data_IF_056998924736
#
_entry.id   IF_056998924736
#
_cell.length_a   1.000
_cell.length_b   1.000
_cell.length_c   1.000
_cell.angle_alpha   90.00
_cell.angle_beta   90.00
_cell.angle_gamma   90.00
#
_symmetry.space_group_name_H-M   'P 1'
#
loop_
_entity.id
_entity.type
_entity.pdbx_description
1 polymer ?
#
# COMPACT_ATOMS: atom_id res chain seq x y z
N UNK A 1 -1.81 20.27 13.94
CA UNK A 1 -0.76 20.07 13.42
C UNK A 1 -1.36 19.08 11.94
N UNK A 2 -2.09 19.49 10.67
CA UNK A 2 -2.91 18.08 10.38
C UNK A 2 -1.55 18.06 8.84
N UNK A 3 -0.22 17.18 9.45
CA UNK A 3 0.20 17.62 8.26
C UNK A 3 -0.25 16.73 7.08
N UNK A 4 0.15 17.13 5.81
CA UNK A 4 -0.49 16.56 4.55
C UNK A 4 -0.17 15.27 3.99
N UNK A 5 -1.37 14.22 3.56
CA UNK A 5 -0.71 13.15 3.61
C UNK A 5 -1.62 12.58 2.29
N UNK A 6 -1.82 13.37 1.48
CA UNK A 6 -1.73 12.66 0.11
C UNK A 6 -0.66 12.30 -0.86
N UNK A 7 0.38 11.32 0.32
CA UNK A 7 1.15 11.05 -0.42
C UNK A 7 1.26 9.79 -1.31
N UNK A 8 1.24 10.18 -2.63
CA UNK A 8 1.38 8.87 -3.90
C UNK A 8 2.72 8.23 -3.61
N UNK A 9 2.38 6.88 -3.39
CA UNK A 9 3.17 5.74 -3.29
C UNK A 9 3.42 4.96 -4.22
N UNK A 10 4.38 4.56 -4.66
CA UNK A 10 4.74 3.47 -5.49
C UNK A 10 5.05 2.08 -5.71
N UNK A 11 4.73 1.02 -6.53
CA UNK A 11 4.64 -0.13 -6.49
C UNK A 11 5.96 -0.52 -6.37
N UNK A 12 6.52 -1.29 -5.32
CA UNK A 12 8.32 -1.43 -5.33
C UNK A 12 8.23 -2.62 -6.50
N UNK A 13 7.32 -3.11 -6.99
CA UNK A 13 7.83 -3.79 -8.32
C UNK A 13 7.69 -3.23 -9.70
N UNK A 14 6.76 -2.22 -9.96
CA UNK A 14 6.79 -1.81 -11.01
C UNK A 14 6.98 -0.38 -11.21
N UNK A 15 6.98 0.30 -9.98
CA UNK A 15 7.28 1.53 -9.61
C UNK A 15 6.19 2.55 -10.11
N UNK A 16 5.21 1.92 -10.60
CA UNK A 16 4.03 3.03 -10.68
C UNK A 16 3.38 3.51 -9.32
N UNK A 17 3.24 4.63 -10.00
CA UNK A 17 2.58 5.77 -8.78
C UNK A 17 0.79 4.64 -8.58
N UNK A 18 0.36 4.71 -7.24
CA UNK A 18 -0.74 4.27 -7.26
C UNK A 18 -1.47 5.51 -5.64
N UNK A 19 -2.79 5.24 -5.79
CA UNK A 19 -3.58 6.18 -4.83
C UNK A 19 -4.41 5.44 -4.00
N UNK A 20 -3.86 5.66 -2.82
CA UNK A 20 -4.73 5.13 -1.47
C UNK A 20 -5.92 5.17 -1.42
N UNK A 21 -6.77 4.18 -1.69
CA UNK A 21 -8.17 4.15 -0.90
C UNK A 21 -8.42 4.22 -0.16
N UNK A 22 -9.17 4.91 1.00
CA UNK A 22 -9.19 5.27 2.63
C UNK A 22 -9.87 3.58 2.98
N UNK A 23 -9.38 3.91 4.53
CA UNK A 23 -9.62 2.51 5.34
C UNK A 23 -8.55 1.92 4.97
N UNK A 24 -8.30 1.18 4.02
CA UNK A 24 -7.41 -0.07 4.12
C UNK A 24 -5.88 0.53 3.67
N UNK A 25 -4.45 -0.23 4.37
CA UNK A 25 -3.00 -0.27 3.65
C UNK A 25 -2.98 -0.74 2.49
N UNK A 26 -3.95 -2.04 2.56
CA UNK A 26 -3.64 -2.67 1.22
C UNK A 26 -3.79 -1.82 -0.17
N UNK A 27 -2.73 -2.50 -0.99
CA UNK A 27 -2.86 -1.92 -2.25
C UNK A 27 -2.44 -3.04 -2.77
N UNK A 28 -3.76 -3.07 -4.19
CA UNK A 28 -3.15 -3.98 -5.49
C UNK A 28 -3.03 -3.36 -6.22
N UNK A 29 -1.77 -3.62 -7.17
CA UNK A 29 -0.88 -2.93 -8.01
C UNK A 29 -1.73 -3.12 -9.55
N UNK A 30 -2.02 -2.80 -10.51
CA UNK A 30 -2.17 -3.55 -12.08
C UNK A 30 -1.27 -4.53 -12.53
N UNK A 31 0.36 -4.24 -11.71
CA UNK A 31 1.09 -5.51 -12.14
C UNK A 31 0.43 -6.90 -11.58
N UNK A 32 -0.14 -6.59 -10.53
CA UNK A 32 -0.74 -7.83 -9.94
C UNK A 32 0.36 -8.07 -8.39
N UNK A 33 0.90 -6.92 -8.10
CA UNK A 33 1.96 -7.02 -7.18
C UNK A 33 1.04 -6.62 -5.92
N UNK A 34 0.62 -7.04 -5.14
CA UNK A 34 -0.32 -6.69 -3.39
C UNK A 34 0.71 -6.18 -2.13
N UNK A 35 1.03 -5.22 -1.38
CA UNK A 35 1.93 -4.22 -0.75
C UNK A 35 0.65 -3.31 -0.03
N UNK A 36 1.36 -3.54 1.04
CA UNK A 36 1.28 -2.33 2.41
C UNK A 36 1.14 -1.13 1.58
N UNK A 37 0.79 -0.22 1.82
CA UNK A 37 0.84 1.31 1.11
C UNK A 37 1.64 2.24 2.46
N UNK A 38 1.48 1.53 3.62
CA UNK A 38 2.26 2.50 4.91
C UNK A 38 4.04 2.12 4.55
N UNK A 39 4.20 0.39 4.22
CA UNK A 39 5.48 0.81 4.69
C UNK A 39 6.45 -0.45 3.09
N UNK A 40 5.34 -0.27 2.14
CA UNK A 40 5.75 -1.12 0.70
C UNK A 40 6.23 -2.54 0.60
N UNK A 41 5.93 -3.11 2.02
CA UNK A 41 5.90 -4.32 2.18
C UNK A 41 5.03 -5.40 1.50
N UNK A 42 5.38 -6.51 0.46
CA UNK A 42 4.53 -7.08 0.11
C UNK A 42 3.34 -7.98 1.25
N UNK A 43 2.73 -7.64 0.45
CA UNK A 43 1.24 -8.45 1.61
C UNK A 43 0.05 -9.59 0.64
N UNK A 44 -0.13 -10.46 1.50
CA UNK A 44 -1.41 -11.78 0.78
C UNK A 44 -2.21 -10.48 0.09
N UNK A 45 -3.17 -11.12 -1.02
CA UNK A 45 -4.10 -10.82 -1.36
C UNK A 45 -5.40 -11.18 -0.66
N UNK A 46 -5.01 -12.37 0.16
CA UNK A 46 -6.54 -12.60 0.99
C UNK A 46 -6.81 -11.80 2.60
N UNK A 47 -5.39 -11.50 2.86
CA UNK A 47 -4.91 -10.92 3.68
C UNK A 47 -4.81 -9.68 3.69
N UNK A 48 -5.59 -8.62 4.26
CA UNK A 48 -5.15 -6.96 4.15
C UNK A 48 -4.64 -6.71 5.62
N UNK A 49 -4.33 -7.82 5.78
CA UNK A 49 -3.36 -7.64 7.06
C UNK A 49 -1.68 -7.72 7.04
N UNK A 50 -0.85 -6.51 7.22
CA UNK A 50 0.51 -6.25 7.22
C UNK A 50 1.47 -6.83 8.59
N UNK A 51 2.08 -7.87 8.09
CA UNK A 51 2.98 -8.11 9.81
C UNK A 51 3.93 -7.23 9.95
N UNK A 52 4.24 -6.55 9.14
CA UNK A 52 5.35 -5.19 9.38
C UNK A 52 4.36 -4.04 10.11
N UNK A 53 3.39 -3.58 9.85
CA UNK A 53 2.63 -2.61 10.50
C UNK A 53 1.75 -3.20 11.50
N UNK A 54 1.52 -4.42 11.61
CA UNK A 54 0.69 -5.01 12.33
C UNK A 54 -0.74 -4.30 12.38
N UNK A 55 -0.75 -4.24 11.11
CA UNK A 55 -2.43 -3.67 10.57
C UNK A 55 -3.15 -4.17 9.42
#
# INVERSE_FOLDING_TARGET
>A
RLAGRQRWQRCPQCKMYVEKSEGCNYIKCRCGCSFCYRCASKVSAQTHYCGMCKR
#
